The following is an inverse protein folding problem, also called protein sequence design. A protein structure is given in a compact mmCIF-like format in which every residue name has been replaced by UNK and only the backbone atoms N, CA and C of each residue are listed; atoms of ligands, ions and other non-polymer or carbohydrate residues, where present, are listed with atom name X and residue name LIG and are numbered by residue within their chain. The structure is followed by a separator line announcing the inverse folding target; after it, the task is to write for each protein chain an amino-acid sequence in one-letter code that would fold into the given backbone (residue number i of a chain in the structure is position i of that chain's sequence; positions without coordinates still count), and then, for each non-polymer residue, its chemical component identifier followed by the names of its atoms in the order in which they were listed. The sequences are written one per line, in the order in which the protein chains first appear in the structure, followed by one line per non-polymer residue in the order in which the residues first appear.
data_IF_063042462293
#
_entry.id   IF_063042462293
#
_cell.length_a   1.000
_cell.length_b   1.000
_cell.length_c   1.000
_cell.angle_alpha   90.00
_cell.angle_beta   90.00
_cell.angle_gamma   90.00
#
_symmetry.space_group_name_H-M   'P 1'
#
loop_
_entity.id
_entity.type
_entity.pdbx_description
1 polymer ?
#
# COMPACT_ATOMS: atom_id res chain seq x y z
N UNK A 1 -19.86 10.74 2.35
CA UNK A 1 -18.21 10.98 1.59
C UNK A 1 -17.61 10.50 3.29
N UNK A 2 -17.04 9.67 3.23
CA UNK A 2 -16.16 9.09 4.42
C UNK A 2 -14.57 10.09 4.20
N UNK A 3 -14.38 10.94 4.72
CA UNK A 3 -13.26 11.48 4.56
C UNK A 3 -12.39 10.48 5.22
N UNK A 4 -11.31 10.29 4.51
CA UNK A 4 -9.94 9.30 4.81
C UNK A 4 -9.29 10.07 6.11
N UNK A 5 -9.00 9.02 7.28
CA UNK A 5 -8.01 9.96 7.91
C UNK A 5 -6.43 9.92 7.44
N UNK A 6 -5.84 10.35 8.13
CA UNK A 6 -4.44 10.76 7.54
C UNK A 6 -3.99 9.25 7.09
N UNK A 7 -3.31 9.24 5.96
CA UNK A 7 -2.67 7.97 4.93
C UNK A 7 -1.37 7.73 5.93
N UNK A 8 -1.56 6.33 6.54
CA UNK A 8 -0.23 6.26 7.36
C UNK A 8 0.79 5.43 7.02
N UNK A 9 0.40 4.78 5.58
CA UNK A 9 0.90 4.17 4.98
C UNK A 9 0.68 3.61 3.29
N UNK A 10 1.28 3.22 2.22
CA UNK A 10 0.77 1.99 1.13
C UNK A 10 1.54 1.50 0.62
N UNK A 11 1.24 0.48 0.59
CA UNK A 11 2.12 -0.76 0.37
C UNK A 11 1.39 -1.65 -0.88
N UNK A 12 2.18 -1.46 -2.46
CA UNK A 12 1.77 -2.57 -3.46
C UNK A 12 2.34 -3.69 -3.65
N UNK A 13 1.36 -4.39 -3.56
CA UNK A 13 1.42 -5.97 -3.50
C UNK A 13 1.39 -5.95 -4.99
N UNK A 14 2.20 -6.46 -6.05
CA UNK A 14 2.48 -7.07 -7.31
C UNK A 14 2.90 -8.80 -7.53
N UNK A 15 2.17 -9.18 -8.24
CA UNK A 15 2.60 -10.74 -8.72
C UNK A 15 3.33 -10.52 -9.92
N UNK A 16 4.68 -10.78 -9.62
CA UNK A 16 5.60 -10.74 -10.77
C UNK A 16 6.33 -12.60 -10.97
N UNK A 17 6.23 -13.32 -12.16
CA UNK A 17 6.43 -14.09 -12.41
C UNK A 17 5.66 -15.20 -11.57
N UNK A 18 5.01 -15.43 -10.41
CA UNK A 18 4.59 -16.42 -9.59
C UNK A 18 4.77 -15.78 -8.27
N UNK A 19 5.67 -15.21 -8.08
CA UNK A 19 6.43 -14.52 -6.85
C UNK A 19 5.48 -12.96 -6.49
N UNK A 20 5.17 -12.83 -5.02
CA UNK A 20 4.82 -12.13 -4.60
C UNK A 20 5.53 -11.00 -4.26
N UNK A 21 5.80 -9.62 -4.34
CA UNK A 21 6.45 -8.60 -4.18
C UNK A 21 5.71 -7.57 -3.49
N UNK A 22 6.78 -6.94 -2.56
CA UNK A 22 5.91 -5.70 -2.18
C UNK A 22 6.56 -4.16 -2.33
N UNK A 23 6.20 -3.53 -3.33
CA UNK A 23 6.53 -2.18 -3.23
C UNK A 23 6.12 -0.65 -2.67
N UNK A 24 7.36 -0.65 -1.89
CA UNK A 24 6.38 0.00 -0.20
C UNK A 24 6.38 1.72 -1.04
N UNK A 25 5.29 2.58 -0.26
CA UNK A 25 5.69 3.95 -0.84
C UNK A 25 6.10 4.64 0.44
N UNK A 26 6.01 5.60 0.01
CA UNK A 26 6.85 6.88 1.13
C UNK A 26 5.49 7.49 1.90
N UNK A 27 5.28 8.03 3.26
CA UNK A 27 4.05 8.39 3.64
C UNK A 27 3.97 9.70 2.63
N UNK A 28 5.02 10.53 2.75
CA UNK A 28 4.51 11.67 1.81
C UNK A 28 4.27 11.95 0.27
N UNK A 29 4.56 10.38 -0.16
CA UNK A 29 4.11 10.34 -1.50
C UNK A 29 2.59 9.52 -1.31
N UNK A 30 2.15 9.30 -0.16
CA UNK A 30 0.55 8.01 -0.57
C UNK A 30 -0.26 8.43 -1.08
N UNK A 31 -0.64 10.38 -0.69
CA UNK A 31 -1.99 11.11 -1.14
C UNK A 31 -1.80 11.38 -3.02
N UNK A 32 -0.92 11.37 -3.18
CA UNK A 32 0.18 11.34 -4.76
C UNK A 32 -0.75 10.27 -5.25
N UNK A 33 0.25 9.33 -4.76
CA UNK A 33 -0.55 7.45 -4.67
C UNK A 33 -2.16 7.55 -5.11
N UNK A 34 -2.49 7.61 -4.07
CA UNK A 34 -3.76 7.47 -4.10
C UNK A 34 -4.62 8.37 -4.89
N UNK A 35 -4.85 9.69 -5.24
CA UNK A 35 -5.17 10.31 -6.03
C UNK A 35 -5.24 9.74 -7.82
N UNK A 36 -3.80 9.16 -8.18
CA UNK A 36 -4.10 8.58 -9.44
C UNK A 36 -4.67 6.89 -9.46
N UNK A 37 -4.70 6.62 -8.44
CA UNK A 37 -5.56 5.00 -8.95
C UNK A 37 -7.06 5.59 -9.25
N UNK A 38 -7.48 6.50 -9.12
CA UNK A 38 -8.55 6.37 -9.62
C UNK A 38 -8.76 6.22 -11.37
N UNK A 39 -8.00 6.57 -11.52
CA UNK A 39 -7.58 6.39 -13.57
C UNK A 39 -7.28 4.97 -13.73
N UNK A 40 -7.26 3.56 -12.98
CA UNK A 40 -6.77 2.10 -13.00
C UNK A 40 -8.25 1.98 -12.15
N UNK A 41 -9.30 2.09 -11.80
CA UNK A 41 -10.42 1.86 -11.27
C UNK A 41 -11.51 1.51 -12.28
N UNK A 42 -12.18 0.31 -12.86
CA UNK A 42 -13.77 0.48 -13.27
C UNK A 42 -14.00 1.47 -13.19
N UNK A 43 -14.80 2.01 -14.55
CA UNK A 43 -15.45 3.27 -14.58
C UNK A 43 -14.69 4.44 -14.63
N UNK A 44 -13.93 4.28 -14.45
CA UNK A 44 -12.54 5.77 -13.79
C UNK A 44 -13.43 6.86 -13.63
N UNK A 45 -13.77 6.39 -11.87
CA UNK A 45 -14.22 7.39 -10.81
C UNK A 45 -13.59 8.96 -10.67
N UNK A 46 -14.33 9.61 -10.70
CA UNK A 46 -14.19 10.80 -10.48
C UNK A 46 -12.90 11.27 -9.17
N UNK A 47 -13.22 10.66 -8.09
CA UNK A 47 -12.38 9.94 -6.89
C UNK A 47 -12.03 8.05 -7.21
N UNK A 48 -10.93 8.40 -6.64
CA UNK A 48 -9.95 6.97 -5.65
C UNK A 48 -11.93 6.56 -4.75
N UNK A 49 -11.80 5.36 -5.17
CA UNK A 49 -12.69 4.42 -4.31
C UNK A 49 -11.79 3.63 -3.38
N UNK A 50 -12.00 3.64 -2.25
CA UNK A 50 -11.40 2.65 -1.28
C UNK A 50 -12.58 1.51 -0.75
N UNK A 51 -12.07 0.31 -0.46
CA UNK A 51 -13.00 -0.54 0.55
C UNK A 51 -12.28 -0.69 1.66
N UNK A 52 -13.50 -0.70 3.20
CA UNK A 52 -12.38 -0.77 4.03
C UNK A 52 -12.46 -2.47 4.06
N UNK A 53 -11.56 -3.09 4.69
CA UNK A 53 -11.78 -4.29 5.29
C UNK A 53 -12.05 -4.93 6.36
N UNK A 54 -12.87 -6.18 5.99
CA UNK A 54 -13.61 -6.88 7.61
C UNK A 54 -12.33 -6.44 8.64
N UNK A 55 -12.81 -6.56 9.78
CA UNK A 55 -11.89 -6.08 10.88
C UNK A 55 -10.84 -7.76 11.02
N UNK A 56 -11.39 -8.86 10.38
CA UNK A 56 -10.12 -10.01 10.84
C UNK A 56 -9.71 -10.73 9.68
N UNK A 57 -9.57 -9.33 8.59
CA UNK A 57 -9.13 -9.36 7.24
C UNK A 57 -7.89 -8.29 7.92
N UNK A 58 -8.29 -7.35 8.58
CA UNK A 58 -7.35 -6.37 8.79
C UNK A 58 -6.33 -6.60 9.53
N UNK A 59 -6.70 -7.48 10.45
CA UNK A 59 -5.59 -8.18 11.25
C UNK A 59 -4.60 -9.15 10.45
N UNK A 60 -4.96 -9.87 9.57
CA UNK A 60 -4.38 -10.51 8.91
C UNK A 60 -3.45 -9.59 7.56
N UNK A 61 -4.19 -8.40 7.34
CA UNK A 61 -2.93 -8.18 6.30
C UNK A 61 -2.15 -7.04 7.53
N UNK A 62 -2.04 -7.15 8.73
CA UNK A 62 -1.63 -5.76 9.14
C UNK A 62 0.08 -6.94 9.78
N UNK A 63 -0.54 -7.61 10.29
CA UNK A 63 0.82 -8.92 10.62
C UNK A 63 1.61 -9.08 9.54
N UNK A 64 0.91 -9.19 8.04
CA UNK A 64 1.91 -9.60 6.92
C UNK A 64 2.62 -8.10 6.69
N UNK A 65 2.34 -7.09 6.66
CA UNK A 65 2.91 -5.63 6.76
C UNK A 65 4.23 -5.71 7.43
N UNK A 66 3.51 -5.64 9.05
CA UNK A 66 4.89 -5.87 9.95
C UNK A 66 5.59 -6.78 9.79
N UNK A 67 5.64 -8.12 9.06
CA UNK A 67 6.50 -9.05 9.02
C UNK A 67 7.79 -8.49 7.24
N UNK A 68 6.94 -7.66 6.49
CA UNK A 68 7.37 -7.29 5.18
C UNK A 68 8.41 -6.12 5.59
N UNK A 69 7.58 -4.96 6.49
CA UNK A 69 8.61 -4.18 6.93
C UNK A 69 9.77 -4.63 7.68
N UNK A 70 9.85 -5.63 8.37
CA UNK A 70 11.09 -6.32 9.08
C UNK A 70 12.41 -6.47 8.24
N UNK A 71 11.83 -6.80 6.98
CA UNK A 71 12.53 -7.39 5.53
C UNK A 71 13.01 -6.20 5.24
N UNK A 72 12.57 -5.58 4.69
CA UNK A 72 12.67 -4.24 3.98
C UNK A 72 13.67 -3.20 4.23
N UNK A 73 13.82 -2.99 6.02
CA UNK A 73 14.64 -2.26 6.46
C UNK A 73 15.69 -2.67 6.54
N UNK A 74 16.37 -4.40 6.31
CA UNK A 74 17.33 -4.32 6.37
C UNK A 74 18.06 -4.25 4.69
N UNK A 75 17.22 -4.50 3.85
CA UNK A 75 17.48 -4.31 2.31
C UNK A 75 17.81 -2.96 1.87
N UNK A 76 17.02 -2.20 2.71
CA UNK A 76 17.29 -0.65 2.40
C UNK A 76 18.51 0.14 3.39
N UNK A 77 19.47 -0.85 4.19
CA UNK A 77 20.55 -0.33 4.87
C UNK A 77 21.78 -1.26 3.83
N UNK A 78 21.56 -1.61 3.01
CA UNK A 78 22.71 -2.08 2.04
C UNK A 78 23.25 -1.05 0.85
N UNK A 79 22.79 -0.21 0.42
CA UNK A 79 23.15 1.02 -0.23
C UNK A 79 23.28 2.47 -0.04
N UNK A 80 23.84 2.58 1.28
CA UNK A 80 24.39 3.25 2.12
C UNK A 80 26.02 3.09 2.14
N UNK A 81 26.70 3.14 0.99
CA UNK A 81 28.39 3.19 1.05
C UNK A 81 28.92 4.11 0.16
#
# INVERSE_FOLDING_TARGET
MTTLDKVEGISVFVKIDGQFCVAPIAAESAEAFIGMLSAFQSGSPKQTRLIRLPDGVTEHVKAAGEALYAVTRKEGNTHGS
#
